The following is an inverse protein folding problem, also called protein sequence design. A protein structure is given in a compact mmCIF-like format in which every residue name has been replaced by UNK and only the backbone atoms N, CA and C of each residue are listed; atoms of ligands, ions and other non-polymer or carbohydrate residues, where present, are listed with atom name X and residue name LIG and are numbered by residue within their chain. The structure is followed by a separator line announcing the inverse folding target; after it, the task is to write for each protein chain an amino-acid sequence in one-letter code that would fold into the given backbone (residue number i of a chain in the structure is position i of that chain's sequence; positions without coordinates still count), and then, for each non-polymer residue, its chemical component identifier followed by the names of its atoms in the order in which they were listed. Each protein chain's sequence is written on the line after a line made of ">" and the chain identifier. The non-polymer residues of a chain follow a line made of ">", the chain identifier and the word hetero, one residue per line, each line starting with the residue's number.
data_IF_827889637795
#
_entry.id   IF_827889637795
#
_cell.length_a   1.000
_cell.length_b   1.000
_cell.length_c   1.000
_cell.angle_alpha   90.00
_cell.angle_beta   90.00
_cell.angle_gamma   90.00
#
_symmetry.space_group_name_H-M   'P 1'
#
loop_
_entity.id
_entity.type
_entity.pdbx_description
1 polymer ?
#
# COMPACT_ATOMS: atom_id res chain seq x y z
N UNK A 1 -1.48 -7.39 -15.14
CA UNK A 1 -1.71 -7.47 -13.49
C UNK A 1 -2.94 -6.43 -13.03
N UNK A 2 -3.14 -5.40 -13.80
CA UNK A 2 -4.15 -4.38 -13.43
C UNK A 2 -5.77 -5.05 -12.98
N UNK A 3 -5.86 -6.16 -13.93
CA UNK A 3 -7.44 -7.03 -13.60
C UNK A 3 -7.50 -7.68 -12.23
N UNK A 4 -6.19 -8.21 -11.72
CA UNK A 4 -6.31 -8.80 -10.24
C UNK A 4 -6.33 -7.45 -9.02
N UNK A 5 -5.43 -6.36 -9.42
CA UNK A 5 -5.39 -5.19 -8.73
C UNK A 5 -6.97 -4.90 -8.45
N UNK A 6 -7.75 -4.62 -8.98
CA UNK A 6 -9.15 -3.71 -8.96
C UNK A 6 -9.84 -5.31 -8.49
N UNK A 7 -10.28 -6.35 -8.79
CA UNK A 7 -10.74 -7.26 -7.88
C UNK A 7 -10.88 -7.76 -6.58
N UNK A 8 -9.15 -7.43 -6.34
CA UNK A 8 -8.75 -7.67 -4.95
C UNK A 8 -9.27 -6.26 -4.09
N UNK A 9 -9.50 -4.94 -4.72
CA UNK A 9 -10.31 -3.41 -3.67
C UNK A 9 -11.78 -4.05 -4.06
N UNK A 10 -12.21 -4.67 -4.84
CA UNK A 10 -13.87 -4.66 -4.89
C UNK A 10 -14.09 -5.54 -4.12
N UNK A 11 -12.93 -6.98 -3.93
CA UNK A 11 -13.72 -8.10 -2.57
C UNK A 11 -14.37 -8.95 -3.53
N UNK A 12 -14.82 -9.85 -2.66
CA UNK A 12 -15.85 -10.95 -2.83
C UNK A 12 -17.24 -10.39 -3.12
N UNK A 13 -18.04 -10.88 -4.44
CA UNK A 13 -19.55 -10.53 -4.72
C UNK A 13 -20.25 -11.35 -3.83
N UNK A 14 -20.80 -10.46 -2.62
CA UNK A 14 -21.62 -11.29 -1.66
C UNK A 14 -23.34 -10.69 -1.89
N UNK A 15 -23.83 -11.36 -3.46
CA UNK A 15 -25.28 -10.34 -3.33
C UNK A 15 -26.20 -10.76 -2.59
N UNK A 16 -26.90 -10.12 -1.49
CA UNK A 16 -28.20 -10.84 -0.65
C UNK A 16 -29.36 -10.38 -1.41
N UNK A 17 -30.05 -11.37 -1.95
CA UNK A 17 -31.27 -11.35 -2.95
C UNK A 17 -32.51 -11.59 -1.41
N UNK A 18 -33.60 -10.90 -1.67
CA UNK A 18 -34.57 -11.16 -1.36
C UNK A 18 -35.32 -12.38 -1.42
N UNK A 19 -35.19 -13.03 -2.38
CA UNK A 19 -35.24 -14.62 -2.98
C UNK A 19 -34.17 -15.30 -3.63
N UNK A 20 -33.55 -16.46 -3.36
CA UNK A 20 -32.50 -17.20 -4.07
C UNK A 20 -33.39 -17.67 -5.05
N UNK A 21 -32.79 -18.08 -6.19
CA UNK A 21 -33.34 -19.11 -7.28
C UNK A 21 -33.41 -20.66 -6.38
N UNK A 22 -34.55 -20.91 -6.94
CA UNK A 22 -34.91 -22.64 -6.89
C UNK A 22 -34.86 -23.24 -7.77
N UNK A 23 -34.23 -24.45 -7.73
CA UNK A 23 -34.29 -25.73 -8.35
C UNK A 23 -35.09 -26.46 -8.66
N UNK A 24 -36.55 -26.30 -9.57
CA UNK A 24 -37.39 -27.27 -9.02
C UNK A 24 -37.60 -28.67 -9.25
N UNK A 25 -36.09 -28.96 -9.93
CA UNK A 25 -36.12 -30.32 -9.62
C UNK A 25 -35.34 -31.26 -8.84
N UNK A 26 -34.68 -30.62 -7.71
CA UNK A 26 -34.65 -31.02 -6.63
C UNK A 26 -35.56 -30.88 -5.67
N UNK A 27 -36.58 -30.31 -5.89
CA UNK A 27 -38.08 -30.07 -5.12
C UNK A 27 -38.93 -31.62 -4.96
N UNK A 28 -38.42 -32.25 -5.41
CA UNK A 28 -39.19 -33.44 -5.47
C UNK A 28 -38.34 -34.31 -4.19
N UNK A 29 -37.56 -33.79 -3.58
CA UNK A 29 -37.28 -34.49 -2.80
C UNK A 29 -36.61 -34.05 -1.09
N UNK A 30 -37.75 -33.30 -0.87
CA UNK A 30 -37.82 -32.48 0.31
C UNK A 30 -36.65 -31.88 1.33
N UNK A 31 -35.12 -31.64 0.22
CA UNK A 31 -34.27 -31.35 0.48
C UNK A 31 -34.04 -29.24 0.61
N UNK A 32 -33.04 -28.96 1.00
CA UNK A 32 -32.38 -27.47 0.27
C UNK A 32 -32.14 -27.32 -0.55
N UNK A 33 -32.82 -26.50 -1.30
CA UNK A 33 -33.05 -25.74 -2.92
C UNK A 33 -32.73 -25.05 -3.54
N UNK A 34 -31.95 -24.15 -2.36
CA UNK A 34 -31.45 -22.45 -2.33
C UNK A 34 -30.41 -22.23 -1.85
N UNK A 35 -29.39 -21.03 -2.62
CA UNK A 35 -28.35 -20.49 -1.83
C UNK A 35 -28.75 -19.95 -0.43
N UNK A 36 -28.37 -20.22 0.43
CA UNK A 36 -28.28 -19.08 1.75
C UNK A 36 -27.05 -18.13 1.97
N UNK A 37 -27.89 -16.84 2.34
CA UNK A 37 -27.02 -15.76 2.37
C UNK A 37 -26.24 -15.53 3.68
N UNK A 38 -27.07 -16.54 4.86
CA UNK A 38 -26.38 -16.58 6.09
C UNK A 38 -24.91 -17.15 5.88
N UNK A 39 -24.36 -17.95 5.10
CA UNK A 39 -23.49 -19.04 4.45
C UNK A 39 -22.01 -17.66 4.39
N UNK A 40 -22.45 -16.15 3.99
CA UNK A 40 -21.67 -15.32 4.25
C UNK A 40 -20.90 -15.32 5.31
N UNK A 41 -21.66 -14.74 6.21
CA UNK A 41 -21.48 -14.81 7.56
C UNK A 41 -19.97 -15.89 8.23
N UNK A 42 -20.38 -17.09 7.81
CA UNK A 42 -19.68 -18.24 8.44
C UNK A 42 -18.23 -18.03 7.30
N UNK A 43 -18.44 -17.76 6.01
CA UNK A 43 -17.21 -18.15 4.82
C UNK A 43 -17.10 -17.03 4.33
N UNK A 44 -16.38 -15.71 4.27
CA UNK A 44 -16.09 -14.47 4.26
C UNK A 44 -15.62 -14.43 2.83
N UNK A 45 -14.95 -15.70 1.96
CA UNK A 45 -14.73 -15.15 0.78
C UNK A 45 -16.07 -16.23 -0.48
N UNK A 46 -16.90 -16.91 0.26
CA UNK A 46 -17.77 -17.43 -0.68
C UNK A 46 -18.61 -16.48 -1.31
N UNK A 47 -18.65 -16.87 -2.80
CA UNK A 47 -19.52 -15.92 -3.79
C UNK A 47 -20.39 -16.79 -4.31
N UNK A 48 -21.56 -15.90 -4.64
CA UNK A 48 -22.93 -16.72 -5.39
C UNK A 48 -22.57 -15.69 -6.45
N UNK A 49 -23.11 -16.59 -8.42
CA UNK A 49 -23.46 -16.32 -8.95
C UNK A 49 -24.93 -16.27 -9.55
N UNK A 50 -25.72 -14.96 -9.23
CA UNK A 50 -26.96 -15.29 -9.78
C UNK A 50 -27.47 -15.59 -11.41
N UNK A 51 -26.67 -15.42 -12.28
CA UNK A 51 -26.59 -16.15 -13.72
C UNK A 51 -26.64 -17.75 -13.63
N UNK A 52 -25.65 -17.73 -13.35
CA UNK A 52 -25.52 -19.77 -12.78
C UNK A 52 -26.19 -20.11 -11.76
N UNK A 53 -26.68 -19.65 -10.56
CA UNK A 53 -27.24 -20.03 -9.64
C UNK A 53 -26.45 -21.31 -9.00
N UNK A 54 -24.84 -20.31 -8.36
CA UNK A 54 -24.31 -21.42 -8.60
C UNK A 54 -22.92 -20.40 -7.08
N UNK A 55 -22.41 -21.18 -6.42
CA UNK A 55 -21.44 -20.76 -5.14
C UNK A 55 -20.01 -21.18 -5.79
N UNK A 56 -19.03 -20.08 -5.37
CA UNK A 56 -18.04 -20.04 -6.14
C UNK A 56 -17.07 -19.28 -4.72
N UNK A 57 -15.73 -19.40 -4.87
CA UNK A 57 -14.52 -19.26 -3.74
C UNK A 57 -13.86 -17.97 -4.30
N UNK A 58 -14.19 -16.46 -3.76
CA UNK A 58 -12.94 -15.49 -4.30
C UNK A 58 -11.54 -15.74 -4.46
N UNK A 59 -11.33 -16.14 -3.31
CA UNK A 59 -9.61 -16.14 -3.15
C UNK A 59 -8.80 -17.29 -3.99
N UNK A 60 -9.96 -19.04 -4.27
CA UNK A 60 -9.76 -19.80 -5.01
C UNK A 60 -9.65 -19.36 -6.58
N UNK A 61 -10.34 -18.57 -6.75
CA UNK A 61 -10.81 -17.75 -8.42
C UNK A 61 -9.47 -16.72 -8.97
N UNK A 62 -8.88 -16.03 -7.64
CA UNK A 62 -7.92 -15.20 -8.17
C UNK A 62 -6.60 -15.54 -7.96
N UNK A 63 -6.73 -16.81 -6.97
CA UNK A 63 -5.05 -17.66 -7.16
C UNK A 63 -5.25 -18.89 -7.77
N UNK A 64 -5.81 -19.40 -8.40
CA UNK A 64 -6.22 -20.91 -9.21
C UNK A 64 -4.73 -21.95 -9.18
N UNK A 65 -3.39 -20.98 -9.20
CA UNK A 65 -2.07 -21.74 -8.99
C UNK A 65 -1.20 -21.65 -8.26
N UNK A 66 -0.93 -22.63 -7.12
CA UNK A 66 -0.21 -22.50 -5.87
C UNK A 66 0.18 -23.92 -5.44
N UNK A 67 1.15 -23.72 -4.33
CA UNK A 67 1.63 -25.44 -3.44
C UNK A 67 0.14 -25.18 -2.70
N UNK A 68 -0.13 -27.04 -3.12
CA UNK A 68 -1.55 -27.89 -3.34
C UNK A 68 -2.51 -27.15 -3.93
N UNK A 69 -2.31 -26.96 -4.76
CA UNK A 69 -3.21 -26.23 -6.19
C UNK A 69 -3.59 -27.73 -6.70
N UNK A 70 -2.73 -28.59 -6.50
CA UNK A 70 -3.07 -30.41 -7.42
C UNK A 70 -4.58 -30.51 -7.28
N UNK A 71 -5.04 -29.73 -6.27
CA UNK A 71 -6.15 -30.33 -5.68
C UNK A 71 -7.52 -29.51 -5.82
N UNK A 72 -7.17 -28.62 -6.87
CA UNK A 72 -8.41 -27.24 -6.81
C UNK A 72 -9.72 -28.52 -7.66
N UNK A 73 -10.51 -27.99 -7.04
CA UNK A 73 -11.59 -28.68 -7.44
C UNK A 73 -11.98 -26.88 -8.79
N UNK A 74 -11.89 -27.77 -9.68
CA UNK A 74 -12.76 -26.57 -11.00
C UNK A 74 -13.98 -26.22 -10.76
N UNK A 75 -14.85 -26.91 -9.30
CA UNK A 75 -16.05 -26.62 -8.93
C UNK A 75 -16.14 -25.25 -8.52
N UNK A 76 -15.21 -24.86 -7.68
CA UNK A 76 -15.12 -23.55 -6.82
C UNK A 76 -14.30 -22.08 -7.52
N UNK A 77 -14.01 -22.93 -8.48
CA UNK A 77 -13.38 -21.81 -9.50
C UNK A 77 -13.99 -21.40 -10.83
N UNK A 78 -14.17 -22.35 -11.71
CA UNK A 78 -14.85 -22.37 -13.13
C UNK A 78 -16.34 -22.48 -13.15
N UNK A 79 -16.75 -23.71 -12.56
CA UNK A 79 -17.71 -24.59 -12.89
C UNK A 79 -19.22 -23.84 -11.73
N UNK A 80 -18.75 -23.82 -10.24
CA UNK A 80 -19.63 -23.32 -9.38
C UNK A 80 -19.98 -24.52 -8.49
N UNK A 81 -20.53 -24.64 -7.26
CA UNK A 81 -21.55 -25.34 -6.77
C UNK A 81 -22.60 -24.97 -6.52
N UNK A 82 -23.46 -25.82 -6.61
CA UNK A 82 -24.63 -25.87 -6.90
C UNK A 82 -25.91 -26.59 -5.94
N UNK A 83 -24.98 -27.78 -4.94
CA UNK A 83 -25.46 -29.19 -4.29
C UNK A 83 -25.76 -28.17 -3.12
N UNK A 84 -26.93 -27.35 -3.00
CA UNK A 84 -27.49 -26.89 -1.80
C UNK A 84 -27.86 -27.81 -0.67
N UNK A 85 -28.33 -28.89 -1.24
CA UNK A 85 -28.54 -30.25 -0.09
C UNK A 85 -27.20 -30.45 0.82
N UNK A 86 -26.02 -30.10 0.25
CA UNK A 86 -24.89 -30.83 0.72
C UNK A 86 -23.97 -29.44 1.18
N UNK A 87 -24.25 -28.60 1.24
CA UNK A 87 -23.18 -27.42 1.45
C UNK A 87 -22.69 -27.41 3.27
N UNK A 88 -23.94 -27.51 3.83
CA UNK A 88 -23.81 -27.25 5.47
C UNK A 88 -23.40 -29.08 5.73
N UNK A 89 -22.85 -28.90 6.89
CA UNK A 89 -22.34 -30.27 7.39
C UNK A 89 -23.74 -30.77 8.11
N UNK A 90 -24.04 -32.23 8.34
CA UNK A 90 -24.79 -33.14 8.95
C UNK A 90 -24.33 -33.62 10.09
N UNK A 91 -24.14 -32.89 10.83
CA UNK A 91 -23.26 -33.33 12.00
C UNK A 91 -21.56 -33.20 12.00
N UNK A 92 -20.54 -33.71 12.77
CA UNK A 92 -19.50 -34.00 13.00
C UNK A 92 -18.70 -35.11 12.19
N UNK A 93 -19.87 -35.82 11.82
CA UNK A 93 -18.80 -37.10 10.79
C UNK A 93 -19.30 -36.66 9.30
N UNK A 94 -19.86 -36.24 9.17
CA UNK A 94 -20.49 -35.16 7.53
C UNK A 94 -20.09 -34.09 7.61
N UNK A 95 -18.99 -33.53 7.20
CA UNK A 95 -18.95 -32.28 6.85
C UNK A 95 -19.20 -31.57 5.43
N UNK A 96 -19.92 -30.47 5.24
CA UNK A 96 -20.23 -30.41 4.26
C UNK A 96 -19.41 -29.61 3.23
N UNK A 97 -19.47 -29.78 1.88
CA UNK A 97 -18.93 -28.67 1.24
C UNK A 97 -18.38 -27.88 1.27
N UNK A 98 -18.97 -26.45 1.62
CA UNK A 98 -18.09 -25.59 2.23
C UNK A 98 -16.77 -25.73 3.12
N UNK A 99 -17.53 -27.12 4.46
CA UNK A 99 -16.75 -26.71 5.39
C UNK A 99 -15.44 -27.40 5.10
N UNK A 100 -16.00 -28.92 4.13
CA UNK A 100 -14.67 -29.49 3.26
C UNK A 100 -13.85 -28.20 2.57
N UNK A 101 -14.17 -27.30 1.81
CA UNK A 101 -13.84 -26.39 0.82
C UNK A 101 -12.68 -25.62 1.61
N UNK A 102 -13.64 -24.84 2.42
CA UNK A 102 -12.57 -23.60 4.00
C UNK A 102 -11.55 -24.27 4.11
N UNK A 103 -11.63 -25.58 4.66
CA UNK A 103 -10.90 -26.57 5.65
C UNK A 103 -9.50 -26.89 4.82
N UNK A 104 -9.67 -27.20 3.38
CA UNK A 104 -9.10 -27.42 2.58
C UNK A 104 -7.40 -26.68 2.71
N UNK A 105 -6.18 -27.22 2.18
CA UNK A 105 -5.07 -26.91 1.57
C UNK A 105 -5.07 -25.68 1.16
N UNK A 106 -5.32 -26.25 -0.29
CA UNK A 106 -5.85 -24.96 -1.42
C UNK A 106 -6.41 -24.01 -1.57
N UNK A 107 -7.51 -23.95 -0.33
CA UNK A 107 -8.22 -22.56 0.05
C UNK A 107 -7.38 -22.06 0.80
N UNK A 108 -6.61 -22.63 2.14
CA UNK A 108 -5.99 -22.01 2.89
C UNK A 108 -4.42 -21.25 1.87
N UNK A 109 -4.02 -21.53 1.45
CA UNK A 109 -2.79 -21.48 0.50
C UNK A 109 -3.28 -20.44 -0.25
N UNK A 110 -4.30 -20.12 -1.35
CA UNK A 110 -5.15 -19.16 -1.81
C UNK A 110 -5.06 -17.87 -0.69
N UNK A 111 -6.08 -18.31 0.06
CA UNK A 111 -6.36 -17.31 1.32
C UNK A 111 -4.83 -16.27 1.25
N UNK A 112 -3.93 -17.13 1.89
CA UNK A 112 -2.86 -16.88 2.48
C UNK A 112 -2.32 -15.82 1.03
N UNK A 113 -1.94 -16.12 0.21
CA UNK A 113 -1.82 -15.55 -1.00
C UNK A 113 -2.63 -14.04 -1.12
N UNK A 114 -4.07 -13.78 -1.22
CA UNK A 114 -5.00 -13.11 -0.93
C UNK A 114 -4.07 -12.00 0.00
N UNK A 115 -3.82 -12.57 0.73
CA UNK A 115 -3.65 -11.76 2.13
C UNK A 115 -2.36 -10.93 2.29
N UNK A 116 -1.41 -11.91 1.60
CA UNK A 116 0.29 -11.28 1.08
C UNK A 116 0.10 -10.44 -0.14
N UNK A 117 -0.42 -10.82 -0.57
CA UNK A 117 -0.87 -9.10 -2.03
C UNK A 117 -1.25 -7.96 -1.48
N UNK A 118 -2.68 -8.35 -0.58
CA UNK A 118 -3.12 -7.15 -0.23
C UNK A 118 -2.13 -6.44 1.15
N UNK A 119 -1.31 -7.02 2.05
CA UNK A 119 -0.35 -6.76 3.00
C UNK A 119 1.07 -6.06 1.91
N UNK A 120 1.39 -6.66 1.11
CA UNK A 120 2.37 -5.79 0.44
C UNK A 120 2.29 -4.88 -0.66
N UNK A 121 1.09 -4.30 -1.01
CA UNK A 121 0.33 -3.24 -1.14
C UNK A 121 0.24 -1.66 0.18
N UNK A 122 0.00 -2.24 0.74
CA UNK A 122 -0.16 -1.50 2.03
C UNK A 122 1.18 -1.04 2.34
N UNK A 123 2.35 -2.07 2.44
CA UNK A 123 3.40 -1.90 3.04
C UNK A 123 4.32 -0.81 1.34
N UNK A 124 4.08 -1.41 0.83
CA UNK A 124 5.02 -0.28 -0.68
C UNK A 124 4.56 1.29 -0.37
N UNK A 125 2.72 1.51 -0.49
CA UNK A 125 1.98 2.43 -0.40
C UNK A 125 2.87 3.39 1.12
N UNK A 126 3.10 2.82 1.89
CA UNK A 126 3.13 3.33 3.57
C UNK A 126 5.35 3.57 3.15
N UNK A 127 5.59 2.31 2.75
CA UNK A 127 6.96 3.25 2.07
C UNK A 127 7.31 4.64 1.46
N UNK A 128 6.24 3.98 0.31
CA UNK A 128 6.93 5.58 -0.91
C UNK A 128 6.26 6.85 -0.01
N UNK A 129 4.77 6.71 0.73
CA UNK A 129 4.81 8.12 1.64
C UNK A 129 5.88 8.15 2.69
N UNK A 130 6.04 7.01 3.40
CA UNK A 130 7.16 7.71 4.26
C UNK A 130 8.64 8.35 3.78
N UNK A 131 8.87 7.84 2.44
CA UNK A 131 10.64 8.77 1.89
C UNK A 131 9.32 9.91 1.22
N UNK A 132 8.58 10.45 0.85
CA UNK A 132 8.40 11.59 -0.06
C UNK A 132 8.51 12.62 1.54
N UNK A 133 7.73 12.05 2.45
CA UNK A 133 7.80 12.70 3.89
C UNK A 133 9.32 13.45 4.34
N UNK A 134 9.66 12.17 4.38
CA UNK A 134 11.60 12.61 4.50
C UNK A 134 12.08 13.81 3.56
N UNK A 135 11.79 13.84 2.25
CA UNK A 135 12.79 14.37 1.14
C UNK A 135 11.81 16.00 1.49
N UNK A 136 10.57 15.44 1.80
CA UNK A 136 9.88 17.28 1.87
C UNK A 136 10.34 18.28 3.01
N UNK A 137 10.92 17.21 4.20
CA UNK A 137 11.97 17.16 5.47
C UNK A 137 12.81 17.93 5.08
N UNK A 138 13.64 17.41 4.03
CA UNK A 138 15.44 17.77 3.93
C UNK A 138 14.72 18.84 3.03
N UNK A 139 14.10 19.36 2.37
CA UNK A 139 14.62 20.10 1.16
C UNK A 139 13.55 21.77 2.40
N UNK A 140 12.48 21.62 3.06
CA UNK A 140 12.20 22.16 4.39
C UNK A 140 13.45 23.04 4.69
N UNK A 141 14.28 21.61 5.51
CA UNK A 141 15.60 22.31 6.19
C UNK A 141 16.23 22.74 5.02
N UNK A 142 16.82 22.56 3.84
CA UNK A 142 17.42 22.75 3.46
C UNK A 142 17.18 24.70 2.74
N UNK A 143 15.96 24.86 2.33
CA UNK A 143 15.73 26.41 1.94
C UNK A 143 15.30 27.04 3.57
N UNK A 144 14.96 26.65 4.66
CA UNK A 144 15.17 27.19 5.70
C UNK A 144 16.94 27.65 6.26
N UNK A 145 17.70 26.82 5.71
CA UNK A 145 19.50 26.93 6.06
C UNK A 145 19.48 28.26 5.32
N UNK A 146 19.40 28.03 3.45
CA UNK A 146 19.26 28.81 2.34
C UNK A 146 18.91 30.79 3.09
N UNK A 147 17.78 30.41 3.43
CA UNK A 147 17.19 31.68 4.07
C UNK A 147 18.21 32.26 5.00
N UNK A 148 18.42 31.41 5.90
CA UNK A 148 19.43 31.95 7.11
C UNK A 148 20.66 32.45 6.42
N UNK A 149 21.36 31.86 6.03
CA UNK A 149 22.28 32.26 5.10
C UNK A 149 22.14 33.63 4.55
N UNK A 150 21.55 33.90 3.26
CA UNK A 150 21.07 34.94 2.45
C UNK A 150 21.07 36.11 3.48
N UNK A 151 19.91 35.89 4.67
CA UNK A 151 19.77 36.82 5.39
C UNK A 151 21.31 37.58 6.14
N UNK A 152 22.11 36.67 6.74
CA UNK A 152 23.39 36.76 7.67
C UNK A 152 23.68 36.93 6.28
N UNK A 153 24.22 36.68 5.21
CA UNK A 153 25.09 38.01 3.83
C UNK A 153 24.63 39.19 3.83
N UNK A 154 23.36 39.41 3.68
CA UNK A 154 22.64 40.87 3.71
C UNK A 154 22.68 41.85 4.83
N UNK A 155 22.34 41.32 5.98
CA UNK A 155 23.23 41.69 7.02
C UNK A 155 24.48 42.31 7.37
N UNK A 156 25.64 41.40 6.95
CA UNK A 156 26.66 41.79 6.61
C UNK A 156 27.53 42.75 5.51
N UNK A 157 26.41 42.83 4.44
CA UNK A 157 26.46 44.02 3.10
C UNK A 157 26.42 45.10 3.63
N UNK A 158 24.79 44.96 4.57
CA UNK A 158 23.97 46.02 4.95
C UNK A 158 25.23 47.28 6.26
N UNK A 159 25.64 46.41 6.96
CA UNK A 159 26.34 47.27 7.50
C UNK A 159 27.17 47.58 7.18
N UNK A 160 28.48 47.00 6.06
CA UNK A 160 29.18 47.71 5.52
C UNK A 160 28.82 48.90 4.77
N UNK A 161 27.76 49.16 4.38
CA UNK A 161 27.18 50.10 3.80
C UNK A 161 26.66 51.37 4.39
N UNK A 162 26.36 50.93 5.78
CA UNK A 162 25.76 51.71 6.91
C UNK A 162 26.99 52.05 7.44
N UNK A 163 28.36 51.72 7.56
CA UNK A 163 29.76 51.94 8.13
C UNK A 163 30.31 52.79 7.41
N UNK A 164 29.54 53.14 6.23
CA UNK A 164 30.67 53.86 5.15
C UNK A 164 32.04 53.20 4.46
N UNK A 165 32.37 51.62 5.00
CA UNK A 165 33.33 50.53 4.85
C UNK A 165 33.56 49.92 3.08
N UNK A 166 34.51 49.79 2.54
CA UNK A 166 34.95 49.49 1.33
C UNK A 166 34.63 47.90 1.56
N UNK A 167 33.68 46.81 0.34
CA UNK A 167 32.95 45.83 0.55
C UNK A 167 34.55 44.75 0.28
N UNK A 168 35.49 45.60 -0.39
CA UNK A 168 36.88 43.96 -1.50
C UNK A 168 37.72 45.92 -0.58
N UNK A 169 39.11 44.81 -0.77
CA UNK A 169 40.21 45.55 -0.89
C UNK A 169 41.27 45.27 -2.15
N UNK A 170 42.35 45.71 -2.01
CA UNK A 170 43.44 45.22 -3.06
C UNK A 170 43.48 43.97 -3.02
N UNK A 171 44.43 42.99 -3.98
CA UNK A 171 44.91 41.58 -3.99
C UNK A 171 45.66 41.39 -2.78
N UNK A 172 46.58 41.76 -2.29
CA UNK A 172 47.24 41.42 -1.22
C UNK A 172 46.49 41.01 0.89
N UNK A 173 45.55 41.61 0.60
CA UNK A 173 44.17 41.75 1.63
C UNK A 173 43.07 41.49 1.36
N UNK A 174 42.81 40.16 2.21
CA UNK A 174 41.01 40.26 2.12
C UNK A 174 40.09 41.19 2.46
N UNK A 175 39.07 41.35 1.58
CA UNK A 175 38.00 42.69 1.77
C UNK A 175 37.40 42.30 3.10
N UNK A 176 36.60 43.13 3.48
CA UNK A 176 36.21 43.45 5.02
C UNK A 176 35.08 42.64 4.98
N UNK A 177 34.13 42.21 3.64
CA UNK A 177 33.33 41.82 3.34
C UNK A 177 33.37 39.80 3.53
N UNK A 178 34.59 39.68 3.08
CA UNK A 178 34.79 38.64 3.24
C UNK A 178 35.44 38.01 4.61
N UNK A 179 36.00 39.09 5.55
CA UNK A 179 36.47 39.16 7.02
C UNK A 179 35.09 38.55 7.55
N UNK A 180 34.27 39.47 7.39
CA UNK A 180 32.36 39.29 8.28
C UNK A 180 31.98 38.32 7.60
N UNK A 181 32.30 37.49 6.40
CA UNK A 181 31.75 35.98 6.28
C UNK A 181 32.62 35.09 7.42
N UNK A 182 33.76 35.05 7.61
CA UNK A 182 34.35 34.51 7.98
C UNK A 182 34.22 34.35 9.96
N UNK A 183 33.94 35.60 10.00
CA UNK A 183 33.34 36.25 11.76
C UNK A 183 31.99 35.19 11.29
N UNK A 184 30.90 35.68 10.52
CA UNK A 184 29.91 34.81 10.78
C UNK A 184 29.93 32.97 10.85
N UNK A 185 31.04 32.58 9.94
CA UNK A 185 31.34 31.52 10.00
C UNK A 185 31.76 30.95 11.42
N UNK A 186 32.24 31.76 12.14
CA UNK A 186 32.69 31.39 13.57
C UNK A 186 31.77 31.11 14.11
N UNK A 187 30.47 32.57 14.66
CA UNK A 187 29.86 32.74 15.50
C UNK A 187 28.44 31.56 15.31
N UNK A 188 27.81 31.01 13.82
CA UNK A 188 27.28 30.24 13.59
C UNK A 188 27.39 29.44 12.76
N UNK A 189 27.14 28.14 13.37
CA UNK A 189 27.60 26.64 13.11
C UNK A 189 26.55 26.09 11.63
N UNK A 190 25.94 26.44 12.02
CA UNK A 190 24.54 26.18 10.10
C UNK A 190 25.79 26.71 9.25
N UNK A 191 25.65 28.57 9.42
CA UNK A 191 26.35 29.26 8.41
C UNK A 191 27.65 28.78 7.80
N UNK A 192 28.61 27.65 8.93
CA UNK A 192 29.48 27.33 9.07
C UNK A 192 29.57 25.83 7.75
N UNK A 193 28.71 25.06 8.54
CA UNK A 193 28.48 23.51 7.91
C UNK A 193 28.02 24.08 6.21
N UNK A 194 27.01 25.12 5.82
CA UNK A 194 26.89 25.69 4.95
C UNK A 194 28.34 26.23 4.00
N UNK A 195 29.07 26.92 4.42
CA UNK A 195 30.03 27.72 4.13
C UNK A 195 31.20 26.18 3.61
N UNK A 196 31.54 25.22 4.38
CA UNK A 196 32.18 23.70 3.96
C UNK A 196 31.49 23.49 2.87
N UNK A 197 30.09 23.13 2.79
CA UNK A 197 29.19 22.45 1.84
C UNK A 197 30.39 22.76 0.39
N UNK A 198 29.65 24.12 0.35
CA UNK A 198 29.76 25.13 -1.39
C UNK A 198 31.75 25.25 -1.06
N UNK A 199 32.78 25.34 -0.40
CA UNK A 199 33.87 24.76 -0.81
C UNK A 199 34.74 23.59 -1.47
N UNK A 200 33.44 22.78 -0.68
CA UNK A 200 33.52 21.03 -1.24
C UNK A 200 33.22 20.88 -2.89
N UNK A 201 32.38 21.47 -2.98
CA UNK A 201 31.74 21.55 -4.21
C UNK A 201 32.46 22.26 -5.29
N UNK A 202 33.44 23.06 -4.91
CA UNK A 202 34.60 23.82 -5.71
C UNK A 202 35.60 23.05 -6.12
N UNK A 203 36.00 21.58 -5.77
CA UNK A 203 36.96 20.93 -6.17
C UNK A 203 36.69 19.40 -6.11
N UNK A 204 35.54 19.40 -6.84
CA UNK A 204 35.11 18.53 -7.65
C UNK A 204 34.56 18.61 -8.84
N UNK A 205 35.61 19.42 -9.25
CA UNK A 205 35.51 19.80 -11.11
C UNK A 205 37.13 19.65 -11.44
#
# INVERSE_FOLDING_TARGET
>A
ETQLRYLVSVGPLQVKLEEYPKNRELHATGKTWKFASKWYDEYPYLEYSVKRDSAFCFTCRLFPDGPGSEKHTDAWVSNGVANWNKMKSQGIKKKGKLEQHFSSASHKSSADRYLNFKNKKLHVDLMLDSNRMKEDQEQEMILQLNKQVIATLLDSARYLARQGLAFRRNPECEGNFVQLVYLQRRNNQVFNDWFLKMKLEKYQV
#
